data_IF_689605210153
#
_entry.id   IF_689605210153
#
_cell.length_a   1.000
_cell.length_b   1.000
_cell.length_c   1.000
_cell.angle_alpha   90.00
_cell.angle_beta   90.00
_cell.angle_gamma   90.00
#
_symmetry.space_group_name_H-M   'P 1'
#
loop_
_entity.id
_entity.type
_entity.pdbx_description
1 polymer ?
#
# COMPACT_ATOMS: atom_id res chain seq x y z
N UNK A 1 18.41 32.11 -1.59
CA UNK A 1 19.19 31.27 -1.47
C UNK A 1 18.75 29.94 -2.29
N UNK A 2 19.91 29.43 -2.72
CA UNK A 2 19.23 28.18 -3.54
C UNK A 2 19.48 27.39 -2.80
N UNK A 3 18.20 26.62 -2.84
CA UNK A 3 17.93 25.26 -2.22
C UNK A 3 19.07 24.34 -3.12
N UNK A 4 19.60 23.49 -2.36
CA UNK A 4 20.30 22.27 -2.88
C UNK A 4 19.61 20.78 -3.58
N UNK A 5 19.26 20.67 -4.07
CA UNK A 5 18.24 19.85 -4.74
C UNK A 5 19.21 18.53 -5.30
N UNK A 6 20.73 18.57 -6.08
CA UNK A 6 21.30 17.08 -6.55
C UNK A 6 20.93 15.86 -5.44
N UNK A 7 20.88 14.96 -6.13
CA UNK A 7 20.82 13.67 -5.57
C UNK A 7 22.45 13.37 -5.47
N UNK A 8 22.82 12.66 -4.61
CA UNK A 8 24.11 12.32 -3.82
C UNK A 8 24.32 10.92 -4.32
N UNK A 9 23.11 10.12 -4.00
CA UNK A 9 23.57 8.58 -3.83
C UNK A 9 22.03 8.24 -4.34
N UNK A 10 21.77 6.63 -5.18
CA UNK A 10 20.74 5.88 -5.26
C UNK A 10 20.58 4.63 -5.18
N UNK A 11 20.19 3.93 -3.80
CA UNK A 11 20.23 2.77 -4.16
C UNK A 11 19.93 2.11 -5.23
N UNK A 12 20.38 0.83 -5.13
CA UNK A 12 20.12 -0.09 -6.23
C UNK A 12 18.73 -1.04 -6.17
N UNK A 13 18.13 -1.24 -7.22
CA UNK A 13 16.81 -2.62 -6.48
C UNK A 13 17.67 -3.60 -6.05
N UNK A 14 16.83 -4.34 -5.34
CA UNK A 14 16.94 -5.26 -4.26
C UNK A 14 18.63 -5.02 -3.46
N UNK A 15 18.94 -4.11 -3.19
CA UNK A 15 20.04 -3.81 -2.18
C UNK A 15 19.72 -4.16 -0.72
N UNK A 16 20.71 -4.00 0.16
CA UNK A 16 20.27 -3.96 2.05
C UNK A 16 20.47 -1.85 1.78
N UNK A 17 19.10 -1.59 1.66
CA UNK A 17 19.28 -0.04 2.65
C UNK A 17 19.76 0.07 3.74
N UNK A 18 19.72 -0.84 4.46
CA UNK A 18 20.65 -0.74 5.92
C UNK A 18 21.78 -1.08 6.19
N UNK A 19 22.46 -1.50 5.17
CA UNK A 19 23.81 -1.90 4.98
C UNK A 19 24.02 -0.03 4.49
N UNK A 20 23.93 -0.02 3.24
CA UNK A 20 24.13 1.42 2.65
C UNK A 20 23.99 2.82 3.91
N UNK A 21 22.93 2.48 5.33
CA UNK A 21 22.96 3.74 5.85
C UNK A 21 23.67 3.49 7.14
N UNK A 22 25.01 2.66 6.89
CA UNK A 22 25.95 2.13 7.90
C UNK A 22 26.03 1.20 9.18
N UNK A 23 24.46 0.65 9.13
CA UNK A 23 24.29 -0.31 10.09
C UNK A 23 25.26 -1.73 10.22
N UNK A 24 25.75 -2.49 11.01
CA UNK A 24 25.82 -4.03 10.65
C UNK A 24 25.70 -4.49 10.11
N UNK A 25 26.50 -5.68 9.55
CA UNK A 25 26.12 -6.49 8.90
C UNK A 25 24.58 -7.52 9.14
N UNK A 26 24.95 -7.76 10.24
CA UNK A 26 23.81 -8.54 11.40
C UNK A 26 22.48 -7.60 11.01
N UNK A 27 22.41 -6.76 11.60
CA UNK A 27 21.30 -5.67 12.17
C UNK A 27 20.94 -5.50 11.13
N UNK A 28 21.23 -5.12 9.61
CA UNK A 28 21.24 -4.80 8.57
C UNK A 28 20.02 -5.76 8.05
N UNK A 29 20.56 -6.90 7.89
CA UNK A 29 19.81 -8.42 7.54
C UNK A 29 18.39 -8.39 8.27
N UNK A 30 18.34 -8.15 9.71
CA UNK A 30 17.27 -8.12 10.76
C UNK A 30 16.12 -6.93 9.92
N UNK A 31 16.63 -6.11 10.18
CA UNK A 31 15.97 -5.08 9.62
C UNK A 31 15.75 -5.14 8.39
N UNK A 32 16.46 -5.40 7.29
CA UNK A 32 15.58 -6.24 5.91
C UNK A 32 14.87 -6.95 6.36
N UNK A 33 14.89 -7.99 6.61
CA UNK A 33 13.88 -9.09 7.05
C UNK A 33 12.57 -8.71 7.74
N UNK A 34 12.55 -7.95 8.74
CA UNK A 34 11.35 -7.54 9.43
C UNK A 34 10.37 -6.40 8.36
N UNK A 35 11.39 -5.55 7.88
CA UNK A 35 10.66 -4.72 6.92
C UNK A 35 10.06 -5.24 5.77
N UNK A 36 10.74 -6.60 4.74
CA UNK A 36 9.75 -7.06 3.85
C UNK A 36 8.63 -7.88 4.42
N UNK A 37 9.09 -8.77 5.70
CA UNK A 37 7.13 -8.98 6.51
C UNK A 37 6.72 -8.24 6.77
N UNK A 38 6.85 -6.73 7.26
CA UNK A 38 5.54 -5.67 7.16
C UNK A 38 5.16 -5.75 5.89
N UNK A 39 5.96 -5.34 4.47
CA UNK A 39 5.19 -4.82 3.37
C UNK A 39 4.64 -6.31 3.05
N UNK A 40 5.15 -7.10 3.41
CA UNK A 40 4.26 -8.55 2.81
C UNK A 40 2.78 -8.65 3.54
N UNK A 41 2.70 -8.52 4.72
CA UNK A 41 1.85 -8.77 5.62
C UNK A 41 1.02 -7.94 5.42
N UNK A 42 1.11 -6.17 4.93
CA UNK A 42 0.52 -5.04 4.33
C UNK A 42 0.20 -5.05 3.36
N UNK A 43 0.40 -5.62 2.71
CA UNK A 43 -0.27 -6.07 1.07
C UNK A 43 -1.26 -7.15 1.23
N UNK A 44 -0.76 -8.19 1.79
CA UNK A 44 -2.09 -9.24 1.94
C UNK A 44 -3.44 -8.53 2.38
N UNK A 45 -2.88 -7.75 4.02
CA UNK A 45 -4.36 -7.26 4.55
C UNK A 45 -4.82 -5.99 3.60
N UNK A 46 -4.46 -5.69 3.01
CA UNK A 46 -5.31 -4.39 1.80
C UNK A 46 -5.92 -5.17 0.95
N UNK A 47 -5.45 -6.63 0.67
CA UNK A 47 -5.88 -7.37 -0.30
C UNK A 47 -7.07 -8.02 0.24
N UNK A 48 -6.71 -8.40 1.27
CA UNK A 48 -8.09 -9.07 2.06
C UNK A 48 -9.05 -8.09 2.43
N UNK A 49 -8.85 -6.77 2.70
CA UNK A 49 -9.87 -5.50 2.64
C UNK A 49 -10.48 -5.14 1.96
N UNK A 50 -9.82 -4.86 0.08
CA UNK A 50 -10.36 -5.07 -0.75
C UNK A 50 -11.19 -5.86 -1.48
N UNK A 51 -11.06 -7.28 -0.77
CA UNK A 51 -12.09 -8.15 -1.19
C UNK A 51 -12.87 -8.53 -0.26
N UNK A 52 -13.06 -7.75 0.96
CA UNK A 52 -14.36 -7.87 1.71
C UNK A 52 -15.38 -7.02 1.51
N UNK A 53 -14.44 -5.47 1.09
CA UNK A 53 -15.43 -4.57 0.00
C UNK A 53 -16.00 -4.90 -0.89
N UNK A 54 -15.58 -5.73 -2.06
CA UNK A 54 -15.96 -6.24 -3.25
C UNK A 54 -17.37 -7.41 -3.04
N UNK A 55 -16.90 -8.05 -2.08
CA UNK A 55 -18.27 -9.11 -1.71
C UNK A 55 -19.42 -8.41 -0.78
N UNK A 56 -19.09 -7.21 0.07
CA UNK A 56 -20.13 -6.80 0.00
C UNK A 56 -20.74 -5.64 -0.76
N UNK A 57 -20.25 -5.44 -2.03
CA UNK A 57 -20.93 -4.79 -2.82
C UNK A 57 -21.95 -5.44 -3.74
N UNK A 58 -21.41 -6.98 -4.28
CA UNK A 58 -21.56 -7.95 -4.41
C UNK A 58 -23.33 -8.57 -4.10
N UNK A 59 -23.12 -8.80 -2.64
CA UNK A 59 -23.75 -9.07 -1.73
C UNK A 59 -25.42 -8.41 -1.81
N UNK A 60 -25.13 -6.88 -1.75
CA UNK A 60 -25.88 -6.06 -1.83
C UNK A 60 -26.18 -5.53 -3.31
N UNK A 61 -26.17 -6.00 -4.61
CA UNK A 61 -26.37 -5.97 -5.64
C UNK A 61 -26.10 -4.47 -5.94
N UNK A 62 -25.38 -3.99 -5.35
CA UNK A 62 -24.85 -1.89 -5.48
C UNK A 62 -24.12 -2.00 -6.94
N UNK A 63 -24.44 -1.57 -7.99
CA UNK A 63 -23.40 -0.62 -8.96
C UNK A 63 -22.22 0.30 -8.24
N UNK A 64 -21.51 -0.03 -9.33
CA UNK A 64 -20.25 1.49 -8.48
C UNK A 64 -20.59 2.58 -8.19
N UNK A 65 -21.74 3.28 -8.88
CA UNK A 65 -22.04 4.22 -8.50
C UNK A 65 -22.87 4.59 -7.15
N UNK A 66 -23.25 3.51 -6.62
CA UNK A 66 -24.28 3.39 -5.44
C UNK A 66 -23.01 3.05 -4.61
N UNK A 67 -22.38 2.36 -4.10
CA UNK A 67 -21.32 1.89 -3.59
C UNK A 67 -20.65 2.96 -3.12
N UNK A 68 -20.01 4.21 -4.69
CA UNK A 68 -19.49 5.26 -4.24
C UNK A 68 -20.26 6.58 -3.19
N UNK A 69 -21.33 6.29 -3.10
CA UNK A 69 -21.99 7.09 -2.61
C UNK A 69 -22.37 6.74 -0.99
N UNK A 70 -22.40 5.55 -1.08
CA UNK A 70 -22.48 5.11 0.19
C UNK A 70 -21.39 4.70 1.07
N UNK A 71 -20.06 4.46 0.60
CA UNK A 71 -18.62 4.85 1.23
C UNK A 71 -18.32 6.04 0.84
N UNK A 72 -18.96 7.18 0.47
CA UNK A 72 -18.44 8.20 0.52
C UNK A 72 -17.05 8.83 -0.19
N UNK A 73 -16.98 8.09 -1.77
CA UNK A 73 -15.78 8.13 -2.21
C UNK A 73 -16.09 8.55 -3.84
N UNK A 74 -15.19 8.56 -4.97
CA UNK A 74 -15.74 8.46 -6.10
C UNK A 74 -15.54 6.97 -6.71
N UNK A 75 -16.76 6.55 -7.60
CA UNK A 75 -16.93 5.89 -8.13
C UNK A 75 -15.57 5.22 -8.63
N UNK A 76 -14.37 6.14 -9.44
CA UNK A 76 -13.40 5.59 -9.74
C UNK A 76 -12.28 4.55 -8.12
N UNK A 77 -12.80 5.54 -7.69
CA UNK A 77 -11.52 4.78 -6.41
C UNK A 77 -12.65 3.26 -6.46
N UNK A 78 -13.99 3.65 -6.19
CA UNK A 78 -14.63 1.90 -5.89
C UNK A 78 -13.99 0.84 -6.90
N UNK A 79 -13.95 1.30 -8.14
CA UNK A 79 -13.07 0.53 -9.97
C UNK A 79 -12.01 -0.12 -9.26
N UNK A 80 -11.00 1.05 -8.08
CA UNK A 80 -9.85 0.59 -8.03
C UNK A 80 -9.89 -0.41 -7.02
N UNK A 81 -10.76 -0.57 -6.19
CA UNK A 81 -11.06 -1.29 -4.68
C UNK A 81 -11.44 -2.45 -5.53
N UNK A 82 -12.38 -2.72 -6.84
CA UNK A 82 -13.10 -3.87 -6.96
C UNK A 82 -11.92 -4.95 -7.81
N UNK A 83 -10.87 -4.20 -8.70
CA UNK A 83 -9.86 -4.34 -9.48
C UNK A 83 -8.46 -4.28 -8.78
N UNK A 84 -8.41 -4.56 -7.16
CA UNK A 84 -7.76 -4.77 -6.29
C UNK A 84 -6.35 -4.33 -6.44
N UNK A 85 -6.57 -2.87 -7.25
CA UNK A 85 -5.32 -2.24 -6.91
C UNK A 85 -4.33 -1.62 -5.39
N UNK A 86 -4.16 -2.63 -4.98
CA UNK A 86 -3.33 -2.08 -3.90
C UNK A 86 -2.96 -1.31 -3.44
N UNK A 87 -1.69 -1.00 -4.37
CA UNK A 87 -0.76 0.54 -4.61
C UNK A 87 -1.58 1.64 -4.27
N UNK A 88 -2.87 2.17 -4.85
CA UNK A 88 -3.41 3.17 -4.65
C UNK A 88 -4.06 3.59 -3.17
N UNK A 89 -4.10 2.30 -2.52
CA UNK A 89 -4.37 2.87 -1.06
C UNK A 89 -4.19 2.49 -0.08
N UNK A 90 -4.11 3.32 1.34
CA UNK A 90 -3.53 2.80 2.46
C UNK A 90 -4.52 1.86 3.46
N UNK A 91 -4.16 1.37 4.34
CA UNK A 91 -5.27 0.23 5.16
C UNK A 91 -6.58 1.33 6.00
N UNK A 92 -5.92 2.50 6.16
CA UNK A 92 -6.47 3.73 7.06
C UNK A 92 -7.80 3.73 5.43
N UNK A 93 -7.16 4.09 4.29
CA UNK A 93 -8.02 4.36 3.60
C UNK A 93 -9.50 3.12 3.03
N UNK A 94 -9.29 2.23 3.20
CA UNK A 94 -9.62 0.96 3.05
C UNK A 94 -10.46 0.50 4.66
N UNK A 95 -9.90 1.01 5.42
CA UNK A 95 -11.07 0.49 6.53
C UNK A 95 -12.08 1.53 7.12
N UNK A 96 -11.79 3.10 6.50
CA UNK A 96 -12.40 4.13 6.31
C UNK A 96 -14.06 3.94 5.51
N UNK A 97 -13.50 3.23 4.56
CA UNK A 97 -14.64 2.98 3.50
C UNK A 97 -15.33 1.85 3.86
#
# INVERSE_FOLDING_TARGET
>A
MKIDTEIRHVTKPRANLFLELGFSPEEAKRLKAASRKQITDTRALKQQLMEELSQWIEKHHLKQAEAAEILMVSRPRVSDVVNKKTAKFTIDTLVEM
#
